data_IF_290760860039
#
_entry.id   IF_290760860039
#
_cell.length_a   1.000
_cell.length_b   1.000
_cell.length_c   1.000
_cell.angle_alpha   90.00
_cell.angle_beta   90.00
_cell.angle_gamma   90.00
#
_symmetry.space_group_name_H-M   'P 1'
#
loop_
_entity.id
_entity.type
_entity.pdbx_description
1 polymer ?
#
# COMPACT_ATOMS: atom_id res chain seq x y z
N UNK A 1 77.36 -30.51 16.63
CA UNK A 1 76.87 -30.76 15.19
C UNK A 1 76.34 -29.37 15.04
N UNK A 2 76.88 -29.07 13.54
CA UNK A 2 76.71 -27.34 13.02
C UNK A 2 75.13 -26.96 12.83
N UNK A 3 74.36 -26.01 13.75
CA UNK A 3 73.21 -25.77 13.58
C UNK A 3 72.90 -25.17 12.38
N UNK A 4 73.77 -24.84 11.44
CA UNK A 4 73.73 -23.78 9.99
C UNK A 4 73.65 -24.64 9.00
N UNK A 5 73.97 -25.61 9.19
CA UNK A 5 73.68 -26.81 8.11
C UNK A 5 72.37 -27.33 7.49
N UNK A 6 71.77 -27.47 8.99
CA UNK A 6 70.31 -27.96 9.12
C UNK A 6 69.23 -27.61 8.63
N UNK A 7 69.83 -26.01 9.27
CA UNK A 7 68.28 -24.68 8.41
C UNK A 7 68.35 -24.69 7.15
N UNK A 8 69.59 -24.95 6.61
CA UNK A 8 69.67 -24.60 5.14
C UNK A 8 68.95 -25.69 4.26
N UNK A 9 68.69 -26.98 5.25
CA UNK A 9 68.22 -28.48 4.26
C UNK A 9 67.01 -28.41 4.61
N UNK A 10 66.19 -27.77 5.58
CA UNK A 10 64.95 -27.93 6.32
C UNK A 10 64.13 -26.47 5.54
N UNK A 11 64.57 -25.64 5.01
CA UNK A 11 64.16 -24.29 4.67
C UNK A 11 63.43 -24.87 3.16
N UNK A 12 63.92 -24.94 2.26
CA UNK A 12 63.69 -25.16 1.08
C UNK A 12 62.20 -26.64 0.89
N UNK A 13 62.34 -27.03 2.07
CA UNK A 13 61.12 -28.33 2.53
C UNK A 13 60.30 -27.67 2.98
N UNK A 14 60.04 -26.72 4.09
CA UNK A 14 58.94 -26.07 4.44
C UNK A 14 58.35 -25.76 3.23
N UNK A 15 59.54 -24.31 2.64
CA UNK A 15 58.76 -23.66 0.87
C UNK A 15 58.05 -24.21 0.45
N UNK A 16 58.44 -25.57 0.12
CA UNK A 16 57.90 -26.41 -1.10
C UNK A 16 56.56 -26.89 0.06
N UNK A 17 56.00 -27.27 0.62
CA UNK A 17 55.12 -27.42 1.52
C UNK A 17 54.38 -26.24 1.74
N UNK A 18 54.70 -24.98 1.72
CA UNK A 18 53.61 -24.10 1.77
C UNK A 18 53.26 -23.63 0.77
N UNK A 19 53.94 -23.93 -0.47
CA UNK A 19 53.65 -23.90 -2.11
C UNK A 19 52.57 -24.50 -2.24
N UNK A 20 52.54 -25.89 -1.59
CA UNK A 20 51.87 -26.71 -2.26
C UNK A 20 50.01 -26.96 -1.13
N UNK A 21 50.06 -26.15 -0.50
CA UNK A 21 48.82 -25.67 0.40
C UNK A 21 48.45 -24.92 -0.41
N UNK A 22 48.52 -23.96 -1.29
CA UNK A 22 48.69 -22.54 -1.61
C UNK A 22 47.59 -23.21 -3.20
N UNK A 23 48.23 -24.33 -3.54
CA UNK A 23 47.39 -24.77 -4.92
C UNK A 23 46.29 -25.84 -4.74
N UNK A 24 45.27 -25.90 -3.69
CA UNK A 24 44.26 -26.86 -3.31
C UNK A 24 42.90 -26.34 -2.87
N UNK A 25 43.45 -24.86 -3.52
CA UNK A 25 42.09 -24.33 -2.60
C UNK A 25 41.37 -23.34 -4.28
N UNK A 26 40.87 -24.27 -5.15
CA UNK A 26 40.05 -23.66 -5.95
C UNK A 26 39.03 -25.45 -6.35
N UNK A 27 38.21 -24.99 -4.67
CA UNK A 27 37.21 -26.00 -5.38
C UNK A 27 35.91 -24.89 -5.59
N UNK A 28 35.54 -24.92 -7.27
CA UNK A 28 33.56 -24.71 -7.65
C UNK A 28 32.80 -24.90 -6.25
N UNK A 29 32.23 -23.91 -6.34
CA UNK A 29 31.39 -24.07 -5.33
C UNK A 29 30.81 -25.26 -6.55
N UNK A 30 29.72 -26.52 -5.80
CA UNK A 30 28.91 -26.91 -6.57
C UNK A 30 27.56 -25.60 -6.88
N UNK A 31 26.97 -25.01 -7.81
CA UNK A 31 26.56 -24.80 -8.17
C UNK A 31 24.53 -25.58 -7.13
N UNK A 32 24.40 -24.96 -6.56
CA UNK A 32 23.34 -25.35 -6.32
C UNK A 32 22.85 -25.98 -7.29
N UNK A 33 22.08 -27.43 -7.52
CA UNK A 33 20.89 -27.79 -8.41
C UNK A 33 19.62 -26.38 -8.71
N UNK A 34 19.62 -25.96 -9.37
CA UNK A 34 18.59 -25.20 -9.73
C UNK A 34 17.23 -26.28 -9.35
N UNK A 35 16.53 -25.79 -8.73
CA UNK A 35 15.50 -26.81 -8.26
C UNK A 35 14.74 -26.98 -9.65
N UNK A 36 14.96 -27.89 -10.30
CA UNK A 36 13.75 -27.66 -11.47
C UNK A 36 12.28 -27.63 -10.82
N UNK A 37 11.28 -26.70 -11.47
CA UNK A 37 10.61 -26.24 -10.56
C UNK A 37 9.78 -27.31 -11.41
N UNK A 38 9.35 -28.53 -11.03
CA UNK A 38 7.95 -29.09 -11.44
C UNK A 38 6.71 -28.96 -11.31
N UNK A 39 6.38 -27.95 -12.59
CA UNK A 39 4.77 -27.77 -12.44
C UNK A 39 3.96 -28.83 -12.16
N UNK A 40 4.01 -29.97 -11.97
CA UNK A 40 3.30 -31.07 -11.55
C UNK A 40 3.02 -31.20 -10.06
N UNK A 41 3.48 -30.24 -9.25
CA UNK A 41 3.75 -30.45 -7.80
C UNK A 41 3.65 -28.80 -7.01
N UNK A 42 3.18 -27.64 -7.42
CA UNK A 42 3.25 -26.62 -6.83
C UNK A 42 1.71 -26.56 -6.88
N UNK A 43 1.39 -26.02 -5.80
CA UNK A 43 -0.42 -25.89 -5.12
C UNK A 43 -1.06 -24.80 -5.87
N UNK A 44 -2.10 -24.72 -6.36
CA UNK A 44 -2.77 -23.54 -6.92
C UNK A 44 -2.48 -22.43 -5.82
N UNK A 45 -2.93 -21.22 -5.84
CA UNK A 45 -2.87 -20.34 -5.12
C UNK A 45 -4.64 -20.28 -4.27
N UNK A 46 -4.30 -19.96 -2.66
CA UNK A 46 -5.39 -19.88 -2.02
C UNK A 46 -5.97 -18.92 -2.19
N UNK A 47 -7.65 -19.58 -2.31
CA UNK A 47 -8.27 -17.87 -2.53
C UNK A 47 -8.42 -16.74 -1.53
N UNK A 48 -7.91 -17.28 -0.45
CA UNK A 48 -7.48 -16.70 0.51
C UNK A 48 -6.55 -15.73 0.90
N UNK A 49 -5.85 -16.04 0.67
CA UNK A 49 -4.25 -14.90 -0.48
C UNK A 49 -5.17 -14.07 -0.82
N UNK A 50 -5.73 -14.11 -1.80
CA UNK A 50 -6.77 -13.13 -3.20
C UNK A 50 -7.82 -12.48 -1.76
N UNK A 51 -8.55 -13.10 -0.71
CA UNK A 51 -9.09 -12.31 -0.34
C UNK A 51 -9.01 -11.21 1.25
N UNK A 52 -7.56 -11.87 1.35
CA UNK A 52 -6.68 -10.87 2.35
C UNK A 52 -5.94 -9.61 1.80
N UNK A 53 -6.01 -9.80 0.61
CA UNK A 53 -4.67 -8.79 -0.08
C UNK A 53 -6.62 -7.86 -0.39
N UNK A 54 -7.51 -7.98 -0.97
CA UNK A 54 -8.33 -6.88 -1.25
C UNK A 54 -9.08 -6.15 -0.15
N UNK A 55 -9.33 -7.41 1.03
CA UNK A 55 -9.34 -6.63 2.53
C UNK A 55 -8.80 -5.58 2.85
N UNK A 56 -7.29 -5.69 2.90
CA UNK A 56 -5.98 -5.05 3.17
C UNK A 56 -6.17 -3.84 2.13
N UNK A 57 -6.57 -3.86 1.17
CA UNK A 57 -6.72 -2.90 0.15
C UNK A 57 -7.38 -1.61 0.35
N UNK A 58 -8.93 -2.22 0.48
CA UNK A 58 -10.14 -1.95 0.73
C UNK A 58 -10.12 -1.15 2.52
N UNK A 59 -9.40 -1.89 3.57
CA UNK A 59 -9.04 -1.26 4.66
C UNK A 59 -8.05 -0.42 4.75
N UNK A 60 -7.29 -0.39 3.67
CA UNK A 60 -6.37 1.22 3.74
C UNK A 60 -7.22 2.35 2.74
N UNK A 61 -8.46 2.03 1.97
CA UNK A 61 -9.38 3.54 1.65
C UNK A 61 -9.87 3.64 2.66
N UNK A 62 -10.67 2.90 3.25
CA UNK A 62 -11.34 3.22 4.57
C UNK A 62 -10.10 4.12 6.00
N UNK A 63 -9.46 3.74 5.64
CA UNK A 63 -8.40 4.72 6.81
C UNK A 63 -8.17 5.85 6.34
N UNK A 64 -8.03 5.79 4.93
CA UNK A 64 -7.34 7.18 4.38
C UNK A 64 -8.53 7.99 4.07
N UNK A 65 -9.64 7.32 4.64
CA UNK A 65 -10.69 8.42 4.75
C UNK A 65 -11.02 8.95 6.15
N UNK A 66 -10.82 8.39 7.16
CA UNK A 66 -11.20 9.32 8.26
C UNK A 66 -10.82 10.66 8.42
N UNK A 67 -9.95 11.10 8.08
CA UNK A 67 -9.55 12.98 8.04
C UNK A 67 -10.94 13.51 7.82
N UNK A 68 -10.91 13.29 6.17
CA UNK A 68 -12.04 13.91 5.54
C UNK A 68 -13.22 13.84 6.23
N UNK A 69 -13.77 12.31 6.75
CA UNK A 69 -14.99 12.14 7.47
C UNK A 69 -14.96 13.07 8.87
N UNK A 70 -13.83 13.41 9.43
CA UNK A 70 -13.51 14.25 10.76
C UNK A 70 -13.60 15.73 10.34
N UNK A 71 -13.39 15.91 9.45
CA UNK A 71 -13.47 17.53 8.64
C UNK A 71 -14.83 17.66 8.27
N UNK A 72 -15.77 16.60 8.03
CA UNK A 72 -16.89 17.05 7.82
C UNK A 72 -17.66 17.04 9.12
N UNK A 73 -17.83 15.92 9.92
CA UNK A 73 -18.08 16.07 11.32
C UNK A 73 -18.19 17.40 11.82
N UNK A 74 -17.14 18.46 11.95
CA UNK A 74 -16.44 19.58 12.36
C UNK A 74 -17.13 20.34 11.32
N UNK A 75 -17.62 20.45 10.42
CA UNK A 75 -17.52 21.33 9.27
C UNK A 75 -19.46 21.26 9.71
N UNK A 76 -20.17 19.98 10.03
CA UNK A 76 -21.71 20.08 10.41
C UNK A 76 -21.78 20.42 11.53
N UNK A 77 -21.45 20.09 12.81
CA UNK A 77 -21.33 20.43 13.55
C UNK A 77 -21.16 22.49 14.39
N UNK A 78 -20.15 22.87 13.37
CA UNK A 78 -20.48 24.36 12.97
C UNK A 78 -21.43 25.03 12.26
N UNK A 79 -22.24 24.25 11.26
CA UNK A 79 -22.98 24.79 11.02
C UNK A 79 -24.39 24.93 11.84
N UNK A 80 -24.67 23.48 12.59
CA UNK A 80 -25.99 23.70 13.85
C UNK A 80 -25.53 24.64 14.68
N UNK A 81 -24.51 24.93 14.76
CA UNK A 81 -24.16 25.92 15.88
C UNK A 81 -24.56 27.09 15.74
N UNK A 82 -23.82 27.79 14.27
CA UNK A 82 -24.50 28.89 13.54
C UNK A 82 -25.77 28.74 13.36
N UNK A 83 -26.73 27.98 13.25
CA UNK A 83 -28.36 28.42 12.77
C UNK A 83 -28.66 28.56 14.05
N UNK A 84 -28.12 27.81 15.18
CA UNK A 84 -28.81 27.33 16.72
C UNK A 84 -28.82 29.15 17.17
N UNK A 85 -27.79 29.89 16.90
CA UNK A 85 -26.87 31.24 17.44
C UNK A 85 -28.21 32.23 16.54
N UNK A 86 -28.52 31.90 14.98
CA UNK A 86 -29.30 32.84 14.27
C UNK A 86 -30.76 32.64 14.91
N UNK A 87 -31.18 31.30 15.09
CA UNK A 87 -32.51 31.47 15.77
C UNK A 87 -32.67 31.85 17.21
N UNK A 88 -31.60 31.94 17.76
CA UNK A 88 -31.45 32.26 19.27
C UNK A 88 -32.06 33.95 19.40
N UNK A 89 -31.41 34.60 18.34
CA UNK A 89 -31.18 36.14 17.66
C UNK A 89 -32.66 36.47 17.44
N UNK A 90 -33.26 35.87 16.27
CA UNK A 90 -34.32 36.10 15.92
C UNK A 90 -35.65 35.68 17.12
N UNK A 91 -35.15 35.36 18.06
CA UNK A 91 -36.74 34.42 18.69
C UNK A 91 -36.58 35.35 19.91
N UNK A 92 -35.57 35.97 20.18
CA UNK A 92 -35.20 37.53 21.01
C UNK A 92 -35.32 38.88 20.87
N UNK A 93 -35.79 39.08 19.01
CA UNK A 93 -36.23 39.90 18.26
C UNK A 93 -37.39 40.02 18.60
N UNK A 94 -38.35 39.14 18.84
CA UNK A 94 -39.65 39.21 18.55
C UNK A 94 -40.55 39.18 20.11
N UNK A 95 -39.62 39.30 21.05
CA UNK A 95 -40.05 39.72 22.28
C UNK A 95 -40.47 40.75 22.71
N UNK A 96 -39.80 41.80 21.81
CA UNK A 96 -39.81 43.34 22.36
C UNK A 96 -40.80 43.93 20.68
N UNK A 97 -41.51 43.50 20.47
CA UNK A 97 -42.13 44.75 19.17
C UNK A 97 -43.79 44.14 19.34
N UNK A 98 -44.83 45.01 19.96
CA UNK A 98 -45.90 45.13 19.53
C UNK A 98 -45.60 46.17 18.30
N UNK A 99 -46.54 45.96 17.18
CA UNK A 99 -47.16 46.74 16.49
C UNK A 99 -47.43 46.07 14.77
N UNK A 100 -48.67 45.42 14.59
CA UNK A 100 -49.10 45.11 13.30
C UNK A 100 -49.21 44.77 11.75
N UNK A 101 -49.91 43.39 10.97
CA UNK A 101 -49.09 43.32 10.12
C UNK A 101 -49.83 44.25 8.60
N UNK A 102 -49.19 43.85 7.69
CA UNK A 102 -49.83 43.74 6.31
C UNK A 102 -48.65 43.10 5.36
N UNK A 103 -49.16 42.46 4.04
CA UNK A 103 -48.78 41.61 3.52
C UNK A 103 -47.82 41.78 2.21
N UNK A 104 -47.09 40.63 1.95
CA UNK A 104 -46.96 40.32 0.18
C UNK A 104 -45.59 40.88 0.09
N UNK A 105 -44.75 40.14 -0.74
CA UNK A 105 -44.24 40.06 -1.83
C UNK A 105 -43.39 38.66 -2.06
N UNK A 106 -43.95 37.79 -2.53
CA UNK A 106 -42.90 37.10 -3.52
C UNK A 106 -41.83 36.53 -3.53
N UNK A 107 -40.86 35.94 -3.43
CA UNK A 107 -39.49 35.96 -3.80
C UNK A 107 -38.66 34.84 -3.36
N UNK A 108 -38.53 33.71 -4.13
CA UNK A 108 -38.07 32.27 -4.51
C UNK A 108 -37.63 32.06 -3.23
N UNK A 109 -38.34 30.39 -3.00
CA UNK A 109 -37.24 29.48 -2.46
C UNK A 109 -36.00 29.29 -3.43
N UNK A 110 -35.16 30.17 -3.10
CA UNK A 110 -33.67 28.71 -2.97
C UNK A 110 -34.06 27.83 -1.99
N UNK A 111 -34.43 27.03 -2.45
CA UNK A 111 -33.99 25.56 -1.08
C UNK A 111 -32.16 25.77 -1.11
N UNK A 112 -31.73 26.28 -0.32
CA UNK A 112 -30.70 26.47 0.33
C UNK A 112 -30.47 24.71 -0.18
N UNK A 113 -29.42 24.03 -0.75
CA UNK A 113 -28.52 22.78 -0.58
C UNK A 113 -27.36 22.85 0.06
N UNK A 114 -28.38 23.42 1.84
CA UNK A 114 -26.80 23.83 2.24
C UNK A 114 -26.29 22.06 3.58
N UNK A 115 -26.09 21.18 2.33
CA UNK A 115 -25.35 20.09 3.40
C UNK A 115 -23.95 19.95 3.59
N UNK A 116 -23.49 19.85 4.76
CA UNK A 116 -21.93 19.59 4.35
C UNK A 116 -21.74 17.95 3.06
N UNK A 117 -20.68 18.75 2.25
CA UNK A 117 -20.52 17.61 0.99
C UNK A 117 -19.37 16.46 2.07
N UNK A 118 -19.81 15.65 2.22
CA UNK A 118 -18.99 14.80 2.99
C UNK A 118 -17.91 13.59 2.28
N UNK A 119 -18.60 13.74 0.84
CA UNK A 119 -17.27 13.36 -0.47
C UNK A 119 -16.46 14.29 -0.86
N UNK A 120 -16.86 15.27 -1.28
CA UNK A 120 -15.94 16.19 -1.35
C UNK A 120 -14.59 16.33 -0.49
N UNK A 121 -14.96 16.29 1.07
CA UNK A 121 -13.92 16.55 2.17
C UNK A 121 -13.32 15.42 2.26
N UNK A 122 -13.73 14.28 2.02
CA UNK A 122 -12.84 13.23 1.94
C UNK A 122 -12.29 12.85 0.90
N UNK A 123 -12.64 13.38 -0.12
CA UNK A 123 -11.33 13.60 -1.85
C UNK A 123 -10.42 14.33 -1.16
N UNK A 124 -10.63 15.25 -0.59
CA UNK A 124 -9.54 16.50 -0.27
C UNK A 124 -9.12 15.96 0.49
N UNK A 125 -8.86 15.33 1.53
CA UNK A 125 -8.24 14.90 2.47
C UNK A 125 -7.24 13.32 2.54
N UNK A 126 -7.82 12.25 1.43
CA UNK A 126 -7.03 11.36 1.25
C UNK A 126 -5.66 11.77 0.32
N UNK A 127 -4.73 11.00 0.78
CA UNK A 127 -3.47 10.66 0.67
C UNK A 127 -3.62 9.62 -0.41
N UNK A 128 -4.24 8.45 -0.53
CA UNK A 128 -4.06 7.40 -1.32
C UNK A 128 -5.32 6.80 -1.92
N UNK A 129 -6.07 7.46 -1.59
CA UNK A 129 -7.81 7.16 -1.92
C UNK A 129 -8.01 7.30 -3.85
N UNK A 130 -7.42 8.45 -4.63
CA UNK A 130 -7.60 8.54 -6.02
C UNK A 130 -6.12 7.33 -6.55
N UNK A 131 -5.32 6.93 -5.93
CA UNK A 131 -4.43 6.61 -6.22
C UNK A 131 -4.71 4.27 -6.05
N UNK A 132 -5.61 4.01 -4.82
CA UNK A 132 -6.58 2.82 -4.92
C UNK A 132 -7.56 2.73 -5.70
N UNK A 133 -8.95 3.86 -6.36
CA UNK A 133 -9.28 3.95 -7.11
C UNK A 133 -9.11 3.84 -8.40
N UNK A 134 -7.61 3.76 -8.24
CA UNK A 134 -7.14 3.83 -9.98
C UNK A 134 -6.36 2.18 -10.27
N UNK A 135 -6.46 1.27 -8.90
CA UNK A 135 -6.52 -0.13 -8.92
C UNK A 135 -8.24 -0.61 -8.76
N UNK A 136 -8.94 0.22 -9.12
CA UNK A 136 -10.82 -0.41 -8.73
C UNK A 136 -10.87 -0.77 -7.52
N UNK A 137 -10.23 -0.02 -6.64
CA UNK A 137 -10.13 -0.64 -5.37
C UNK A 137 -11.16 0.43 -4.90
N UNK A 138 -12.54 0.11 -3.65
CA UNK A 138 -13.14 0.96 -3.14
C UNK A 138 -13.27 0.89 -1.63
N UNK A 139 -13.52 1.27 -0.49
CA UNK A 139 -14.00 1.27 0.26
C UNK A 139 -15.01 0.54 0.84
N UNK A 140 -15.24 0.20 2.12
CA UNK A 140 -16.82 -0.69 3.12
C UNK A 140 -17.20 0.57 3.34
N UNK A 141 -16.66 1.64 3.48
CA UNK A 141 -17.45 2.51 4.37
C UNK A 141 -18.99 2.94 3.36
N UNK A 142 -19.67 2.87 3.83
CA UNK A 142 -21.95 3.44 3.74
C UNK A 142 -21.62 4.49 3.56
N UNK A 143 -20.96 5.54 3.24
CA UNK A 143 -21.13 7.16 3.64
C UNK A 143 -22.39 7.55 2.66
N UNK A 144 -23.28 8.04 3.56
CA UNK A 144 -24.18 8.51 3.04
C UNK A 144 -24.23 10.10 2.52
N UNK A 145 -25.08 10.88 1.69
CA UNK A 145 -24.94 12.34 2.13
C UNK A 145 -24.81 13.31 3.12
N UNK A 146 -24.85 12.51 4.56
CA UNK A 146 -24.68 12.95 6.11
C UNK A 146 -23.84 12.52 6.78
N UNK A 147 -22.91 13.37 7.54
CA UNK A 147 -21.26 13.16 7.93
C UNK A 147 -21.99 11.84 9.24
N UNK A 148 -21.87 10.93 9.52
CA UNK A 148 -21.65 9.78 10.58
C UNK A 148 -22.11 10.51 11.86
N UNK A 149 -22.99 10.07 12.66
CA UNK A 149 -23.12 10.61 13.75
C UNK A 149 -21.93 10.68 14.74
N UNK A 150 -21.07 9.52 14.80
CA UNK A 150 -19.68 9.46 15.70
C UNK A 150 -18.90 8.55 15.10
N UNK A 151 -17.65 8.82 15.21
CA UNK A 151 -16.40 7.87 14.62
C UNK A 151 -16.35 6.68 15.52
N UNK A 152 -16.95 6.54 17.04
CA UNK A 152 -16.98 4.95 17.66
C UNK A 152 -17.80 3.95 16.85
N UNK A 153 -18.40 4.34 15.75
CA UNK A 153 -19.13 3.24 15.13
C UNK A 153 -17.91 2.77 13.79
N UNK A 154 -16.97 4.01 13.41
CA UNK A 154 -16.31 3.98 12.34
C UNK A 154 -15.13 2.81 12.84
N UNK A 155 -14.60 3.02 13.75
CA UNK A 155 -13.44 2.62 14.27
C UNK A 155 -14.09 1.18 14.85
N UNK A 156 -15.11 0.68 15.07
CA UNK A 156 -15.53 -0.62 15.54
C UNK A 156 -15.70 -0.98 14.19
N UNK A 157 -16.08 -0.53 13.49
CA UNK A 157 -16.40 -1.33 12.09
C UNK A 157 -14.86 -1.99 11.17
N UNK A 158 -13.98 -1.01 11.40
CA UNK A 158 -12.39 -0.45 11.51
C UNK A 158 -11.74 -2.54 12.21
N UNK A 159 -11.88 -2.30 13.27
CA UNK A 159 -11.53 -3.23 14.08
C UNK A 159 -12.18 -4.76 13.67
N UNK A 160 -13.54 -4.99 13.29
CA UNK A 160 -14.02 -6.25 12.79
C UNK A 160 -13.46 -6.38 11.33
N UNK A 161 -12.69 -5.36 10.60
CA UNK A 161 -11.73 -5.67 9.59
C UNK A 161 -10.51 -6.41 10.00
N UNK A 162 -10.10 -6.14 11.28
CA UNK A 162 -8.72 -6.39 11.67
C UNK A 162 -9.10 -8.25 12.04
N UNK A 163 -9.96 -7.96 12.49
CA UNK A 163 -10.61 -9.43 13.14
C UNK A 163 -10.31 -10.64 12.40
N UNK A 164 -11.49 -9.94 11.15
CA UNK A 164 -11.54 -10.97 10.06
C UNK A 164 -10.66 -11.43 9.21
N UNK A 165 -9.30 -10.30 9.17
CA UNK A 165 -7.94 -10.46 8.44
C UNK A 165 -7.09 -11.67 9.38
N UNK A 166 -7.32 -11.57 10.55
CA UNK A 166 -6.65 -12.63 11.66
C UNK A 166 -7.26 -14.02 11.36
N UNK A 167 -8.78 -13.92 11.08
CA UNK A 167 -9.44 -15.21 11.05
C UNK A 167 -8.98 -16.01 9.49
N UNK A 168 -8.81 -15.02 8.51
CA UNK A 168 -7.87 -15.66 7.17
C UNK A 168 -6.73 -15.47 6.98
N UNK A 169 -6.05 -14.84 8.03
CA UNK A 169 -4.88 -15.62 8.62
C UNK A 169 -4.28 -16.97 8.66
N UNK A 170 -5.47 -17.07 9.99
CA UNK A 170 -5.17 -18.82 10.30
C UNK A 170 -5.84 -19.88 9.33
N UNK A 171 -6.61 -19.22 8.18
CA UNK A 171 -6.74 -20.60 7.15
C UNK A 171 -5.20 -20.14 6.44
N UNK A 172 -5.08 -19.33 5.65
CA UNK A 172 -4.05 -19.21 5.21
C UNK A 172 -2.14 -19.46 5.51
N UNK A 173 -2.14 -19.17 6.97
CA UNK A 173 -1.05 -19.92 7.22
C UNK A 173 -0.45 -21.33 7.45
N UNK A 174 -1.31 -22.80 7.31
CA UNK A 174 -1.30 -23.65 7.40
C UNK A 174 -0.85 -23.76 5.87
N UNK A 175 -1.36 -23.06 5.21
CA UNK A 175 -1.22 -23.36 3.64
C UNK A 175 0.06 -22.81 3.03
N UNK A 176 0.58 -21.89 3.65
CA UNK A 176 2.17 -21.29 3.13
C UNK A 176 3.25 -22.53 3.64
N UNK A 177 3.14 -22.75 4.89
CA UNK A 177 3.42 -24.19 5.63
C UNK A 177 3.58 -25.07 4.89
N UNK A 178 2.47 -25.79 3.85
CA UNK A 178 2.51 -26.56 3.09
C UNK A 178 3.08 -26.22 1.42
N UNK A 179 2.87 -24.73 1.25
CA UNK A 179 3.76 -24.37 0.15
C UNK A 179 5.47 -24.40 0.61
N UNK A 180 6.00 -24.41 1.50
CA UNK A 180 7.53 -24.26 1.85
C UNK A 180 7.55 -22.83 1.81
N UNK A 181 6.85 -22.27 2.32
CA UNK A 181 6.91 -20.32 2.47
C UNK A 181 8.34 -20.34 3.48
N UNK A 182 8.95 -19.46 3.27
CA UNK A 182 10.00 -19.87 4.87
C UNK A 182 9.29 -19.03 5.89
N UNK A 183 9.70 -20.14 6.88
CA UNK A 183 9.44 -19.59 8.27
C UNK A 183 9.21 -18.47 8.68
N UNK A 184 10.53 -17.38 8.43
CA UNK A 184 10.85 -16.39 9.04
C UNK A 184 9.77 -14.93 8.30
N UNK A 185 9.52 -15.38 6.91
CA UNK A 185 8.71 -14.87 5.74
C UNK A 185 6.77 -14.96 6.66
N UNK A 186 6.59 -16.09 7.31
CA UNK A 186 5.17 -16.12 8.14
C UNK A 186 5.53 -16.11 9.04
N UNK A 187 6.27 -15.28 10.40
CA UNK A 187 6.58 -15.28 11.17
C UNK A 187 6.37 -13.52 10.89
N UNK A 188 7.45 -13.09 10.04
CA UNK A 188 7.18 -11.49 9.71
C UNK A 188 5.74 -11.67 9.11
N UNK A 189 4.85 -11.95 8.77
CA UNK A 189 3.33 -11.19 8.21
C UNK A 189 2.47 -11.31 10.06
N UNK A 190 2.76 -12.64 10.79
CA UNK A 190 1.84 -12.26 11.76
C UNK A 190 2.40 -11.09 12.41
N UNK A 191 3.92 -10.75 12.39
CA UNK A 191 4.04 -9.50 13.54
C UNK A 191 3.49 -8.26 12.93
N UNK A 192 3.46 -8.45 11.16
CA UNK A 192 3.32 -7.09 10.99
C UNK A 192 1.47 -6.86 11.14
N UNK A 193 0.94 -8.20 10.46
CA UNK A 193 -0.80 -8.02 10.99
C UNK A 193 -1.25 -7.65 12.43
N UNK A 194 -0.06 -8.30 13.90
CA UNK A 194 -0.44 -7.52 15.15
C UNK A 194 0.03 -6.04 15.27
N UNK A 195 0.70 -5.62 14.49
CA UNK A 195 1.20 -4.53 14.66
C UNK A 195 0.10 -3.35 14.07
N UNK A 196 -0.34 -3.86 12.86
CA UNK A 196 -1.80 -3.42 12.26
C UNK A 196 -2.83 -3.31 13.25
N UNK A 197 -3.33 -4.15 14.01
CA UNK A 197 -4.28 -4.22 14.79
C UNK A 197 -3.78 -3.19 15.85
N UNK A 198 -3.11 -3.03 16.42
CA UNK A 198 -2.39 -2.21 17.39
C UNK A 198 -2.35 -0.73 16.80
N UNK A 199 -2.13 -0.21 15.96
CA UNK A 199 -2.26 0.96 15.12
C UNK A 199 -3.57 1.76 14.84
N UNK A 200 -4.45 0.44 14.39
CA UNK A 200 -5.70 0.61 13.82
C UNK A 200 -6.54 0.86 15.71
N UNK A 201 -5.97 0.20 16.69
CA UNK A 201 -6.84 0.05 18.22
C UNK A 201 -6.38 1.85 18.37
N UNK A 202 -5.00 2.00 18.64
CA UNK A 202 -4.76 3.18 18.81
C UNK A 202 -4.88 4.46 17.81
N UNK A 203 -5.48 4.39 16.70
CA UNK A 203 -6.39 5.52 16.20
C UNK A 203 -5.03 6.04 15.28
N UNK A 204 -4.12 5.27 15.04
CA UNK A 204 -2.60 5.73 14.61
C UNK A 204 -2.89 5.91 12.77
N UNK A 205 -3.36 6.46 12.48
CA UNK A 205 -3.86 6.37 10.70
C UNK A 205 -2.90 6.03 9.97
N UNK A 206 -1.57 7.22 9.92
CA UNK A 206 -0.63 7.34 9.04
C UNK A 206 0.07 5.45 9.25
N UNK A 207 0.45 5.09 10.63
CA UNK A 207 0.71 3.88 10.47
C UNK A 207 0.40 2.47 10.13
N UNK A 208 -1.14 3.26 10.51
CA UNK A 208 -2.02 1.84 10.21
C UNK A 208 -1.98 1.67 8.47
N UNK A 209 -2.11 2.79 7.77
CA UNK A 209 -1.70 2.83 6.35
C UNK A 209 0.11 1.88 5.76
N UNK A 210 0.80 2.51 6.76
CA UNK A 210 1.83 1.87 6.09
C UNK A 210 1.90 0.51 6.77
N UNK A 211 1.33 -0.20 7.71
CA UNK A 211 1.53 -1.37 8.21
C UNK A 211 0.04 -2.05 7.29
N UNK A 212 -0.69 -1.78 6.72
CA UNK A 212 -1.77 -2.36 5.36
C UNK A 212 -1.21 -2.95 3.97
N UNK A 213 0.01 -1.65 3.90
CA UNK A 213 0.90 -1.77 2.46
C UNK A 213 1.33 -2.52 2.82
N UNK A 214 2.24 -2.94 3.44
CA UNK A 214 3.18 -3.96 3.88
C UNK A 214 2.74 -5.22 3.90
N UNK A 215 1.87 -5.10 4.34
CA UNK A 215 0.84 -6.71 4.66
C UNK A 215 1.07 -7.21 2.86
N UNK A 216 0.28 -6.18 2.08
CA UNK A 216 0.23 -6.57 0.58
C UNK A 216 1.24 -6.71 -0.48
N UNK A 217 2.67 -6.74 0.60
CA UNK A 217 3.69 -6.75 -0.29
C UNK A 217 3.92 -7.99 -0.12
N UNK A 218 3.96 -8.63 1.31
CA UNK A 218 3.99 -10.04 1.68
C UNK A 218 3.46 -11.15 1.08
N UNK A 219 1.66 -10.32 0.99
CA UNK A 219 1.33 -11.64 0.35
C UNK A 219 1.63 -11.46 -1.26
N UNK A 220 2.06 -10.76 -2.07
CA UNK A 220 2.80 -10.58 -3.18
C UNK A 220 3.97 -11.16 -3.05
N UNK A 221 4.85 -11.58 -2.60
CA UNK A 221 5.99 -12.20 -1.88
C UNK A 221 5.12 -14.08 -1.91
N UNK A 222 4.45 -14.06 -1.16
CA UNK A 222 3.85 -15.65 -1.24
C UNK A 222 3.24 -15.93 -2.37
N UNK A 223 3.36 -15.37 -3.40
CA UNK A 223 2.36 -15.69 -4.50
C UNK A 223 3.33 -16.55 -5.18
N UNK A 224 4.55 -16.19 -5.57
CA UNK A 224 6.05 -16.85 -5.94
C UNK A 224 5.95 -18.36 -5.73
N UNK A 225 5.37 -19.11 -4.39
CA UNK A 225 5.24 -20.17 -3.72
C UNK A 225 4.09 -21.39 -4.74
N UNK A 226 2.84 -20.55 -5.42
CA UNK A 226 2.07 -20.91 -6.07
C UNK A 226 1.91 -20.83 -7.28
N UNK A 227 1.10 -22.04 -7.55
CA UNK A 227 1.23 -21.85 -9.59
C UNK A 227 -0.15 -20.56 -10.01
N UNK A 228 0.27 -19.53 -9.56
CA UNK A 228 -0.25 -18.35 -10.06
C UNK A 228 0.74 -17.80 -11.59
N UNK A 229 -0.63 -17.55 -12.58
CA UNK A 229 0.10 -16.94 -14.12
C UNK A 229 0.17 -15.32 -13.87
N UNK A 230 -0.13 -14.67 -12.78
CA UNK A 230 0.65 -13.12 -12.32
C UNK A 230 1.96 -13.56 -12.20
N UNK A 231 2.89 -12.70 -12.18
CA UNK A 231 3.95 -12.66 -11.86
C UNK A 231 4.25 -11.81 -10.33
N UNK A 232 5.14 -12.06 -9.47
CA UNK A 232 4.57 -11.57 -8.05
C UNK A 232 5.55 -9.65 -8.29
N UNK A 233 6.03 -9.56 -9.31
CA UNK A 233 6.48 -8.56 -9.47
C UNK A 233 5.17 -6.99 -9.49
N UNK A 234 4.12 -7.65 -10.51
CA UNK A 234 3.33 -6.97 -10.73
C UNK A 234 2.37 -6.27 -9.52
N UNK A 235 2.21 -7.39 -8.62
CA UNK A 235 1.46 -6.61 -6.79
C UNK A 235 2.86 -5.85 -6.10
N UNK A 236 4.12 -6.75 -6.59
CA UNK A 236 5.08 -5.79 -5.65
C UNK A 236 5.35 -4.18 -6.24
N UNK A 237 5.35 -4.18 -7.29
CA UNK A 237 4.86 -2.47 -8.26
C UNK A 237 4.11 -1.76 -7.45
N UNK A 238 2.95 -1.98 -7.23
CA UNK A 238 1.42 -1.51 -6.58
C UNK A 238 1.76 -1.08 -5.50
N UNK A 239 2.60 -2.03 -4.48
CA UNK A 239 3.00 -1.44 -3.12
C UNK A 239 3.95 -0.45 -3.13
N UNK A 240 5.35 -0.42 -4.28
CA UNK A 240 5.90 0.78 -3.91
C UNK A 240 5.42 1.90 -4.85
N UNK A 241 4.38 1.78 -5.12
CA UNK A 241 3.98 3.05 -5.85
C UNK A 241 2.85 3.88 -4.85
N UNK A 242 2.03 3.06 -3.83
CA UNK A 242 1.57 3.14 -2.26
C UNK A 242 2.80 3.63 -1.76
N UNK A 243 3.30 2.72 -1.45
CA UNK A 243 4.65 3.34 -0.81
C UNK A 243 5.33 4.71 -0.80
N UNK A 244 5.58 4.89 -2.03
CA UNK A 244 5.92 6.35 -2.25
C UNK A 244 5.00 7.92 -1.79
N UNK A 245 3.83 7.06 -2.40
CA UNK A 245 3.01 8.56 -1.53
C UNK A 245 2.90 8.85 -0.39
N UNK A 246 2.61 7.55 0.53
CA UNK A 246 2.74 7.40 1.93
C UNK A 246 4.02 8.02 2.39
N UNK A 247 5.37 8.09 1.71
CA UNK A 247 6.98 8.81 2.10
C UNK A 247 6.21 9.92 1.82
N UNK A 248 5.59 10.52 0.73
CA UNK A 248 5.74 11.49 0.71
C UNK A 248 4.80 12.56 1.18
N UNK A 249 3.76 11.98 1.43
CA UNK A 249 2.55 12.45 2.52
C UNK A 249 3.61 12.61 4.30
N UNK A 250 4.61 12.51 4.22
CA UNK A 250 5.30 11.91 5.26
C UNK A 250 6.39 12.92 5.22
N UNK A 251 6.84 13.93 4.34
CA UNK A 251 7.88 14.59 4.17
C UNK A 251 9.03 13.78 3.76
N UNK A 252 8.68 12.43 3.25
CA UNK A 252 10.05 11.15 3.46
C UNK A 252 10.48 11.00 2.01
N UNK A 253 10.57 12.66 0.82
CA UNK A 253 10.68 12.48 -0.21
C UNK A 253 11.89 11.69 -0.82
N UNK A 254 13.63 11.53 -0.21
CA UNK A 254 14.35 10.46 -0.63
C UNK A 254 13.55 9.13 -0.49
N UNK A 255 13.35 8.38 0.64
CA UNK A 255 12.61 7.47 0.63
C UNK A 255 11.66 6.92 -0.75
N UNK A 256 10.57 7.85 -0.47
CA UNK A 256 9.66 8.23 -1.63
C UNK A 256 10.06 7.52 -3.38
N UNK A 257 11.32 8.48 -3.70
CA UNK A 257 12.44 8.03 -4.95
C UNK A 257 12.48 6.74 -4.86
N UNK A 258 13.27 5.83 -3.64
CA UNK A 258 14.15 4.90 -3.93
C UNK A 258 12.60 4.03 -4.05
N UNK A 259 11.33 3.91 -3.15
CA UNK A 259 10.84 2.91 -3.39
C UNK A 259 10.09 2.98 -4.81
N UNK A 260 9.82 4.44 -5.61
CA UNK A 260 9.13 4.37 -7.40
C UNK A 260 10.58 3.47 -8.31
N UNK A 261 11.90 3.58 -7.76
CA UNK A 261 13.02 3.09 -8.36
C UNK A 261 12.50 1.59 -8.03
N UNK A 262 12.22 1.21 -6.89
CA UNK A 262 12.33 -0.49 -6.67
C UNK A 262 10.93 -1.27 -7.67
N UNK A 263 9.77 -0.14 -7.98
CA UNK A 263 8.75 -0.65 -9.07
C UNK A 263 9.67 -0.54 -10.60
N UNK A 264 10.46 0.05 -10.67
CA UNK A 264 11.36 0.14 -12.01
C UNK A 264 12.18 -1.31 -12.17
N UNK A 265 12.62 -1.00 -10.95
CA UNK A 265 13.61 -2.89 -11.11
C UNK A 265 12.58 -4.23 -11.41
N UNK A 266 11.70 -3.49 -11.10
CA UNK A 266 10.79 -5.26 -10.60
C UNK A 266 10.05 -5.17 -12.31
N UNK A 267 9.79 -3.87 -13.07
CA UNK A 267 9.10 -3.98 -14.34
C UNK A 267 10.43 -4.62 -15.10
N UNK A 268 11.89 -4.27 -15.02
CA UNK A 268 13.32 -4.73 -15.95
C UNK A 268 13.28 -6.20 -15.68
N UNK A 269 12.86 -6.70 -14.44
CA UNK A 269 12.92 -8.23 -14.38
C UNK A 269 11.76 -9.05 -15.47
N UNK A 270 10.76 -8.33 -15.56
CA UNK A 270 9.58 -8.91 -16.25
C UNK A 270 9.49 -8.35 -17.64
N UNK A 271 10.15 -7.16 -17.93
CA UNK A 271 10.27 -6.81 -18.91
C UNK A 271 9.89 -7.46 -20.37
N UNK A 272 11.30 -8.62 -20.56
CA UNK A 272 11.00 -9.46 -21.32
C UNK A 272 10.31 -10.49 -21.46
N UNK A 273 9.22 -10.79 -20.74
CA UNK A 273 7.91 -11.47 -20.80
C UNK A 273 6.78 -10.42 -21.26
N UNK A 274 6.56 -9.22 -20.80
CA UNK A 274 5.90 -8.30 -21.79
C UNK A 274 5.98 -8.18 -23.25
N UNK A 275 7.25 -7.96 -23.39
CA UNK A 275 7.83 -7.53 -24.57
C UNK A 275 7.40 -8.92 -25.86
N UNK A 276 7.76 -9.77 -25.26
CA UNK A 276 7.27 -11.10 -25.67
C UNK A 276 5.84 -11.55 -26.40
N UNK A 277 4.79 -10.64 -25.14
CA UNK A 277 3.66 -10.69 -25.43
C UNK A 277 2.79 -9.26 -26.02
N UNK A 278 3.81 -8.87 -26.87
CA UNK A 278 3.37 -7.51 -27.69
C UNK A 278 2.87 -6.30 -26.93
N UNK A 279 3.92 -6.10 -25.71
CA UNK A 279 3.30 -5.07 -24.18
C UNK A 279 3.84 -4.00 -24.19
N UNK A 280 5.25 -4.37 -25.46
CA UNK A 280 5.74 -2.75 -25.47
C UNK A 280 5.71 -1.43 -25.53
N UNK A 281 4.25 -0.93 -25.69
CA UNK A 281 3.39 0.45 -25.56
C UNK A 281 3.24 0.43 -23.98
N UNK A 282 2.94 -0.56 -23.37
CA UNK A 282 3.10 -0.21 -22.15
C UNK A 282 3.79 -0.45 -21.17
N UNK A 283 4.47 -1.25 -21.56
CA UNK A 283 6.47 -0.75 -20.85
C UNK A 283 6.75 1.12 -21.01
N UNK A 284 6.14 1.27 -22.43
CA UNK A 284 7.26 2.63 -22.95
C UNK A 284 6.14 3.86 -21.98
N UNK A 285 4.83 3.54 -21.50
CA UNK A 285 3.81 4.55 -20.69
C UNK A 285 4.03 4.24 -19.72
N UNK A 286 4.62 3.17 -18.88
CA UNK A 286 4.97 2.89 -17.34
C UNK A 286 6.20 3.56 -17.22
N UNK A 287 7.54 3.03 -17.95
CA UNK A 287 8.39 4.40 -17.74
C UNK A 287 8.47 5.75 -17.77
N UNK A 288 7.32 6.30 -18.71
CA UNK A 288 7.49 7.55 -18.83
C UNK A 288 6.70 8.11 -17.23
N UNK A 289 5.86 7.79 -17.09
CA UNK A 289 5.06 7.42 -15.53
C UNK A 289 6.09 7.71 -14.89
N UNK A 290 6.64 6.49 -14.45
CA UNK A 290 7.62 6.85 -13.86
C UNK A 290 8.92 7.62 -13.48
N UNK A 291 9.37 8.22 -14.66
CA UNK A 291 10.34 9.45 -14.89
C UNK A 291 9.21 10.55 -14.34
N UNK A 292 8.36 10.71 -14.46
CA UNK A 292 7.61 11.87 -14.05
C UNK A 292 7.17 12.11 -12.58
N UNK A 293 6.88 10.83 -12.16
CA UNK A 293 6.62 10.71 -10.74
C UNK A 293 7.59 10.84 -10.16
N UNK A 294 9.09 10.52 -10.87
CA UNK A 294 10.00 11.12 -10.06
C UNK A 294 10.43 12.30 -9.96
N UNK A 295 10.16 13.05 -10.85
CA UNK A 295 10.30 14.14 -11.12
C UNK A 295 9.78 14.89 -10.36
N UNK A 296 8.12 14.66 -10.22
CA UNK A 296 7.68 15.78 -8.92
C UNK A 296 7.96 14.98 -7.59
N UNK A 297 8.10 14.31 -7.07
CA UNK A 297 8.92 13.70 -6.00
C UNK A 297 10.33 14.59 -5.76
N UNK A 298 11.51 14.99 -6.41
CA UNK A 298 12.17 15.48 -6.27
C UNK A 298 12.09 16.93 -5.94
N UNK A 299 10.89 17.44 -6.84
CA UNK A 299 10.35 18.63 -5.96
C UNK A 299 9.70 18.89 -5.13
N UNK A 300 9.49 17.74 -4.57
CA UNK A 300 8.79 18.25 -3.35
C UNK A 300 7.33 18.24 -3.35
N UNK A 301 6.89 18.23 -4.61
CA UNK A 301 5.33 18.48 -5.31
C UNK A 301 4.59 17.33 -4.64
N UNK A 302 4.16 17.45 -3.43
CA UNK A 302 2.59 16.38 -3.00
C UNK A 302 1.94 16.79 -3.79
N UNK A 303 1.58 17.33 -4.30
CA UNK A 303 -0.09 17.86 -5.39
C UNK A 303 0.23 17.07 -6.71
N UNK A 304 1.18 16.80 -7.25
CA UNK A 304 1.71 16.66 -8.38
C UNK A 304 2.29 15.04 -8.04
N UNK A 305 2.38 14.66 -7.17
CA UNK A 305 2.73 13.25 -6.93
C UNK A 305 1.34 12.77 -6.82
N UNK A 306 0.29 13.10 -5.94
CA UNK A 306 -0.98 12.49 -5.84
C UNK A 306 -1.80 12.34 -7.63
N UNK A 307 -1.05 13.26 -8.53
CA UNK A 307 -1.68 13.31 -10.25
C UNK A 307 -1.06 11.99 -10.87
N UNK A 308 -0.16 11.80 -10.34
CA UNK A 308 1.21 11.20 -11.19
C UNK A 308 1.29 9.97 -10.91
N UNK A 309 1.11 9.50 -9.49
CA UNK A 309 0.95 7.92 -8.51
C UNK A 309 0.06 7.42 -9.51
N UNK A 310 -1.75 7.96 -9.32
CA UNK A 310 -2.60 6.96 -10.36
C UNK A 310 -2.36 6.31 -11.44
N UNK A 311 -1.50 7.01 -12.38
CA UNK A 311 -1.47 7.05 -14.05
C UNK A 311 0.02 5.92 -13.92
N UNK A 312 0.89 5.75 -12.81
CA UNK A 312 1.89 4.81 -12.90
C UNK A 312 0.48 3.59 -12.40
N UNK A 313 0.15 3.72 -11.80
CA UNK A 313 -1.14 2.19 -11.40
C UNK A 313 -1.48 1.96 -12.64
N UNK A 314 -2.38 2.81 -12.86
CA UNK A 314 -2.89 2.33 -14.29
C UNK A 314 -2.33 1.70 -15.66
N UNK A 315 -0.96 2.09 -15.60
CA UNK A 315 0.07 1.25 -16.20
C UNK A 315 0.16 0.35 -15.82
N UNK A 316 0.60 0.24 -14.68
CA UNK A 316 0.59 -1.07 -13.96
C UNK A 316 -0.54 -2.56 -14.34
N UNK A 317 -1.68 -1.52 -13.76
CA UNK A 317 -2.62 -2.61 -14.07
C UNK A 317 -2.97 -3.33 -16.30
N UNK A 318 -2.61 -2.39 -16.80
CA UNK A 318 -2.81 -2.72 -18.08
C UNK A 318 -1.19 -3.58 -18.29
N UNK A 319 -0.36 -3.90 -17.24
CA UNK A 319 0.65 -5.32 -17.53
C UNK A 319 -0.14 -6.55 -16.67
N UNK A 320 -0.85 -6.39 -16.02
CA UNK A 320 -1.31 -7.35 -15.19
C UNK A 320 -2.11 -8.24 -15.99
N UNK A 321 -3.28 -7.07 -17.01
CA UNK A 321 -4.06 -7.42 -17.89
C UNK A 321 -3.51 -8.28 -19.51
N UNK A 322 -2.23 -8.27 -19.66
CA UNK A 322 -1.00 -8.80 -20.44
C UNK A 322 -1.16 -10.16 -19.85
N UNK A 323 -1.17 -10.55 -18.20
CA UNK A 323 -1.04 -11.61 -18.08
C UNK A 323 -2.06 -12.96 -17.56
N UNK A 324 -2.93 -11.85 -18.01
CA UNK A 324 -4.35 -12.28 -17.45
C UNK A 324 -5.10 -12.51 -18.41
N UNK A 325 -4.33 -12.42 -20.07
CA UNK A 325 -5.12 -12.91 -21.41
C UNK A 325 -4.95 -14.19 -21.86
N UNK A 326 -4.35 -14.83 -21.57
CA UNK A 326 -3.80 -16.19 -21.76
C UNK A 326 -4.49 -17.16 -20.71
#
# INVERSE_FOLDING_TARGET
>A
MNNKSIMKRIFPSILFLMISLLLFSCSPSPERPEEEHNPNNTPETPQVLEEMEEELLNLMHDLDSIEGIQVAMLEEENEKMEEDMEESYVLKSEEDEVVLAEEHDEGEEETKENGVDVQRLIHEHQLIGILLGAEDIEGNLDLDELPPADMEALWFELNNLIDELHRKWNVLEPELQKAKVDRSDIEEFEEQLDRLSLTVLDQEIMESLFHSNQLTFLLAKYRGNFDDDLPNEIPKMKFYIRESVLLAANDNFVEAVDAVESAQELEEQIRHILIKEDAEDVVQKFQLSIDDLIHELNNEDFYLTQIKAPIVIKNIMLMDETFSAH
#
